data_IF_147167955636
#
_entry.id   IF_147167955636
#
_cell.length_a   1.000
_cell.length_b   1.000
_cell.length_c   1.000
_cell.angle_alpha   90.00
_cell.angle_beta   90.00
_cell.angle_gamma   90.00
#
_symmetry.space_group_name_H-M   'P 1'
#
loop_
_entity.id
_entity.type
_entity.pdbx_description
1 polymer ?
#
# COMPACT_ATOMS: atom_id res chain seq x y z
N UNK A 1 -34.67 -13.64 -2.30
CA UNK A 1 -34.09 -13.87 -0.98
C UNK A 1 -32.10 -13.52 -0.27
N UNK A 2 -31.18 -13.87 -1.30
CA UNK A 2 -30.07 -13.89 -1.47
C UNK A 2 -29.33 -12.16 -1.41
N UNK A 3 -30.22 -11.77 -2.05
CA UNK A 3 -29.57 -10.27 -2.52
C UNK A 3 -30.21 -9.02 -0.92
N UNK A 4 -31.33 -9.78 -0.41
CA UNK A 4 -31.84 -9.15 0.51
C UNK A 4 -31.22 -9.35 1.67
N UNK A 5 -30.36 -10.72 2.19
CA UNK A 5 -30.43 -10.71 3.03
C UNK A 5 -28.53 -10.78 2.92
N UNK A 6 -27.83 -10.48 2.19
CA UNK A 6 -26.56 -9.65 1.96
C UNK A 6 -26.42 -8.41 1.83
N UNK A 7 -27.83 -7.60 1.55
CA UNK A 7 -27.94 -5.91 1.88
C UNK A 7 -28.21 -5.91 3.71
N UNK A 8 -28.72 -6.84 4.10
CA UNK A 8 -29.06 -6.74 6.08
C UNK A 8 -27.88 -7.10 6.30
N UNK A 9 -26.82 -7.89 5.89
CA UNK A 9 -25.77 -8.54 6.37
C UNK A 9 -24.12 -7.47 5.78
N UNK A 10 -24.36 -6.75 5.06
CA UNK A 10 -23.49 -5.40 4.40
C UNK A 10 -23.86 -4.62 5.36
N UNK A 11 -25.25 -3.90 5.38
CA UNK A 11 -25.82 -2.92 6.50
C UNK A 11 -25.49 -2.97 7.46
N UNK A 12 -26.34 -3.60 8.25
CA UNK A 12 -25.35 -3.88 9.43
C UNK A 12 -24.26 -4.15 10.19
N UNK A 13 -23.46 -5.09 9.53
CA UNK A 13 -22.29 -5.27 9.74
C UNK A 13 -20.64 -3.86 9.02
N UNK A 14 -21.57 -3.05 8.72
CA UNK A 14 -20.73 -1.97 8.16
C UNK A 14 -20.66 -0.61 9.38
N UNK A 15 -20.25 0.07 8.77
CA UNK A 15 -20.52 1.76 9.42
C UNK A 15 -21.62 2.18 9.81
N UNK A 16 -22.32 2.21 8.48
CA UNK A 16 -23.73 2.71 8.40
C UNK A 16 -24.41 3.04 9.57
N UNK A 17 -24.65 1.74 10.46
CA UNK A 17 -25.82 2.22 11.50
C UNK A 17 -25.25 3.48 12.76
N UNK A 18 -24.14 3.24 12.67
CA UNK A 18 -23.04 4.57 13.46
C UNK A 18 -23.29 5.77 12.56
N UNK A 19 -22.80 5.94 11.40
CA UNK A 19 -23.69 6.91 10.87
C UNK A 19 -24.96 7.52 10.43
N UNK A 20 -25.83 6.86 10.80
CA UNK A 20 -27.11 7.29 10.73
C UNK A 20 -27.56 7.74 12.46
N UNK A 21 -26.72 6.70 13.27
CA UNK A 21 -27.20 7.05 14.61
C UNK A 21 -26.65 8.60 14.99
N UNK A 22 -25.27 8.27 14.52
CA UNK A 22 -24.93 10.05 14.85
C UNK A 22 -25.17 11.34 14.06
N UNK A 23 -25.92 10.92 12.68
CA UNK A 23 -26.42 12.19 11.91
C UNK A 23 -28.26 12.44 12.52
N UNK A 24 -28.82 11.18 12.77
CA UNK A 24 -30.42 11.67 13.55
C UNK A 24 -30.00 12.35 14.74
N UNK A 25 -29.15 12.23 15.44
CA UNK A 25 -28.58 12.69 16.95
C UNK A 25 -28.63 14.48 16.46
N UNK A 26 -27.13 14.32 15.61
CA UNK A 26 -26.90 15.49 15.31
C UNK A 26 -27.63 16.42 14.63
N UNK A 27 -28.89 16.00 13.93
CA UNK A 27 -29.88 16.57 13.81
C UNK A 27 -31.20 17.09 14.61
N UNK A 28 -31.38 15.84 15.54
CA UNK A 28 -31.93 16.20 16.87
C UNK A 28 -31.94 17.26 17.80
N UNK A 29 -30.33 17.92 17.48
CA UNK A 29 -29.86 18.44 18.10
C UNK A 29 -30.04 20.14 18.08
N UNK A 30 -30.13 20.20 16.39
CA UNK A 30 -30.52 21.51 15.58
C UNK A 30 -31.42 21.95 16.24
N UNK A 31 -32.64 20.64 16.28
CA UNK A 31 -34.15 21.45 16.61
C UNK A 31 -34.45 21.47 18.29
N UNK A 32 -33.25 21.02 18.96
CA UNK A 32 -33.12 21.15 20.66
C UNK A 32 -32.43 22.44 20.84
N UNK A 33 -31.85 23.06 19.39
CA UNK A 33 -31.20 24.49 19.45
C UNK A 33 -29.41 24.54 20.00
N UNK A 34 -28.94 23.13 19.92
CA UNK A 34 -27.97 23.13 20.18
C UNK A 34 -27.39 23.05 19.46
N UNK A 35 -26.68 24.16 18.64
CA UNK A 35 -26.51 23.86 17.16
C UNK A 35 -24.97 23.63 17.06
N UNK A 36 -24.32 23.67 18.10
CA UNK A 36 -23.01 23.46 17.97
C UNK A 36 -22.39 22.04 17.90
N UNK A 37 -23.41 21.45 18.90
CA UNK A 37 -23.25 19.94 19.59
C UNK A 37 -23.83 19.11 17.86
N UNK A 38 -24.62 19.54 17.76
CA UNK A 38 -25.67 18.98 16.29
C UNK A 38 -24.80 19.16 14.72
N UNK A 39 -24.03 20.44 14.96
CA UNK A 39 -22.87 20.16 13.41
C UNK A 39 -22.19 19.81 13.97
N UNK A 40 -21.13 19.06 14.77
CA UNK A 40 -20.13 18.58 15.08
C UNK A 40 -20.10 17.35 14.47
N UNK A 41 -21.49 16.53 15.34
CA UNK A 41 -21.97 15.42 15.05
C UNK A 41 -22.43 14.97 13.37
N UNK A 42 -22.95 16.23 12.67
CA UNK A 42 -23.19 15.50 11.39
C UNK A 42 -22.14 15.66 10.84
N UNK A 43 -21.10 16.40 11.08
CA UNK A 43 -19.53 16.86 10.02
C UNK A 43 -18.69 15.07 10.70
N UNK A 44 -18.50 14.89 12.17
CA UNK A 44 -18.28 13.34 12.05
C UNK A 44 -19.17 11.90 11.42
N UNK A 45 -20.50 12.32 11.14
CA UNK A 45 -21.28 11.47 10.69
C UNK A 45 -21.15 11.67 8.94
N UNK A 46 -20.74 12.77 8.58
CA UNK A 46 -20.16 12.86 6.79
C UNK A 46 -18.84 12.62 6.54
N UNK A 47 -17.93 12.62 7.74
CA UNK A 47 -16.08 12.42 7.43
C UNK A 47 -16.47 10.83 7.57
N UNK A 48 -17.55 10.44 8.18
CA UNK A 48 -16.69 8.74 8.88
C UNK A 48 -17.72 8.24 7.40
N UNK A 49 -18.78 8.87 6.99
CA UNK A 49 -19.59 8.11 5.56
C UNK A 49 -18.45 8.01 4.05
N UNK A 50 -17.75 9.66 4.10
CA UNK A 50 -16.62 9.37 3.10
C UNK A 50 -15.56 8.82 3.21
N UNK A 51 -15.26 8.72 4.66
CA UNK A 51 -13.51 7.67 5.01
C UNK A 51 -13.61 6.14 4.64
N UNK A 52 -15.51 5.44 4.90
CA UNK A 52 -15.83 4.52 4.35
C UNK A 52 -16.53 4.18 3.09
N UNK A 53 -16.28 4.83 2.32
CA UNK A 53 -17.42 4.82 1.16
C UNK A 53 -16.22 4.64 -0.16
N UNK A 54 -16.91 3.89 -1.20
CA UNK A 54 -15.77 3.56 -2.01
C UNK A 54 -15.80 4.50 -3.49
N UNK A 55 -17.09 5.46 -3.73
CA UNK A 55 -16.94 6.25 -4.09
C UNK A 55 -16.42 7.52 -3.71
N UNK A 56 -16.01 7.69 -2.78
CA UNK A 56 -14.85 8.43 -2.47
C UNK A 56 -13.54 8.03 -2.38
N UNK A 57 -13.45 6.56 -1.82
CA UNK A 57 -11.82 6.26 -1.71
C UNK A 57 -11.48 5.90 -2.67
N UNK A 58 -11.88 4.94 -3.75
CA UNK A 58 -11.42 4.43 -4.97
C UNK A 58 -11.04 5.72 -6.10
N UNK A 59 -11.79 6.36 -6.19
CA UNK A 59 -11.29 7.74 -6.67
C UNK A 59 -10.05 8.11 -6.54
N UNK A 60 -9.98 8.54 -5.05
CA UNK A 60 -8.97 9.04 -4.46
C UNK A 60 -7.15 8.07 -4.41
N UNK A 61 -7.52 6.77 -4.55
CA UNK A 61 -6.44 5.78 -4.74
C UNK A 61 -6.55 5.62 -5.91
N UNK A 62 -7.47 5.84 -6.61
CA UNK A 62 -6.86 5.77 -8.33
C UNK A 62 -6.38 7.09 -8.83
N UNK A 63 -6.36 8.00 -8.53
CA UNK A 63 -5.53 9.07 -8.41
C UNK A 63 -3.62 9.05 -7.75
N UNK A 64 -3.42 8.26 -7.22
CA UNK A 64 -2.15 7.56 -6.83
C UNK A 64 -1.82 6.94 -7.89
N UNK A 65 -2.67 5.77 -7.69
CA UNK A 65 -2.10 3.90 -8.02
C UNK A 65 -1.94 4.20 -9.99
N UNK A 66 -2.67 5.01 -10.45
CA UNK A 66 -2.22 5.32 -12.07
C UNK A 66 -1.06 6.28 -11.85
N UNK A 67 -0.57 6.68 -11.51
CA UNK A 67 1.23 7.65 -11.82
C UNK A 67 1.93 6.64 -12.69
N UNK A 68 1.65 5.56 -12.86
CA UNK A 68 2.71 4.82 -13.35
C UNK A 68 1.75 3.82 -13.95
N UNK A 69 2.00 3.01 -15.05
CA UNK A 69 1.20 1.83 -15.68
C UNK A 69 1.88 0.85 -15.52
N UNK A 70 1.26 -0.53 -15.31
CA UNK A 70 1.60 -1.56 -14.92
C UNK A 70 2.80 -1.87 -16.00
N UNK A 71 4.20 -2.81 -15.60
CA UNK A 71 4.95 -2.65 -16.12
C UNK A 71 4.93 -3.94 -17.65
N UNK A 72 5.66 -3.36 -18.38
CA UNK A 72 5.49 -4.28 -19.77
C UNK A 72 6.77 -5.32 -19.87
N UNK A 73 6.75 -6.29 -20.88
CA UNK A 73 7.18 -7.10 -20.70
C UNK A 73 8.62 -6.98 -21.42
N UNK A 74 8.68 -5.95 -22.01
CA UNK A 74 9.85 -5.15 -22.67
C UNK A 74 10.75 -4.56 -21.62
N UNK A 75 9.93 -3.77 -20.70
CA UNK A 75 10.49 -3.26 -19.75
C UNK A 75 11.28 -4.65 -18.36
N UNK A 76 10.45 -5.47 -17.97
CA UNK A 76 10.95 -6.82 -17.68
C UNK A 76 11.91 -7.40 -17.90
N UNK A 77 12.65 -7.35 -19.61
CA UNK A 77 13.61 -7.93 -20.02
C UNK A 77 15.03 -6.57 -19.76
N UNK A 78 14.62 -5.52 -20.02
CA UNK A 78 15.09 -4.87 -19.50
C UNK A 78 15.87 -3.79 -18.15
N UNK A 79 14.75 -4.48 -17.49
CA UNK A 79 16.01 -4.26 -16.14
C UNK A 79 16.74 -5.08 -15.56
N UNK A 80 17.88 -4.94 -15.28
CA UNK A 80 18.87 -6.10 -14.69
C UNK A 80 18.38 -6.55 -13.25
N UNK A 81 18.26 -5.64 -12.66
CA UNK A 81 17.88 -6.42 -10.81
C UNK A 81 16.36 -5.61 -10.84
N UNK A 82 15.70 -6.82 -9.80
CA UNK A 82 14.84 -6.13 -8.95
C UNK A 82 15.25 -5.84 -7.73
N UNK A 83 14.30 -5.06 -7.35
CA UNK A 83 14.44 -4.20 -6.15
C UNK A 83 13.17 -3.99 -5.59
N UNK A 84 12.53 -4.80 -4.70
CA UNK A 84 11.61 -5.16 -3.67
C UNK A 84 11.16 -4.33 -2.51
N UNK A 85 10.50 -3.54 -2.07
CA UNK A 85 10.33 -2.53 -1.07
C UNK A 85 9.79 -3.15 0.38
N UNK A 86 10.00 -3.06 1.62
CA UNK A 86 9.29 -3.64 2.38
C UNK A 86 7.57 -2.92 2.65
N UNK A 87 7.42 -3.04 3.33
CA UNK A 87 5.78 -2.89 3.89
C UNK A 87 5.18 -3.15 4.99
N UNK A 88 5.90 -3.51 5.88
CA UNK A 88 5.66 -4.51 7.18
C UNK A 88 5.36 -5.85 7.41
N UNK A 89 5.49 -6.45 8.28
CA UNK A 89 5.40 -7.68 8.74
C UNK A 89 4.45 -7.85 10.38
N UNK A 90 3.75 -8.82 10.29
CA UNK A 90 2.34 -8.82 11.30
C UNK A 90 3.45 -10.45 12.12
N UNK A 91 3.31 -10.70 13.64
CA UNK A 91 4.15 -11.23 14.38
C UNK A 91 2.49 -12.07 14.64
N UNK A 92 2.82 -13.36 14.05
CA UNK A 92 1.53 -13.92 14.42
C UNK A 92 1.80 -15.03 15.78
N UNK A 93 0.65 -15.89 16.34
CA UNK A 93 0.63 -16.88 17.48
C UNK A 93 1.59 -18.05 17.02
N UNK A 94 1.47 -18.46 15.62
CA UNK A 94 1.35 -19.79 15.01
C UNK A 94 2.53 -20.04 14.19
N UNK A 95 2.52 -18.75 13.27
CA UNK A 95 3.63 -19.03 12.32
C UNK A 95 5.10 -17.89 12.14
N UNK A 96 4.89 -17.18 14.27
CA UNK A 96 5.88 -16.23 14.21
C UNK A 96 5.92 -14.90 12.81
N UNK A 97 6.81 -14.75 12.40
CA UNK A 97 6.67 -13.72 11.52
C UNK A 97 6.87 -13.69 9.93
N UNK A 98 5.49 -13.08 9.36
CA UNK A 98 5.01 -13.53 8.34
C UNK A 98 4.98 -12.04 7.25
N UNK A 99 4.66 -11.31 6.47
CA UNK A 99 4.55 -10.45 5.59
C UNK A 99 2.97 -10.00 5.72
N UNK A 100 3.06 -8.71 6.12
CA UNK A 100 1.73 -7.96 6.16
C UNK A 100 1.35 -8.35 4.93
N UNK A 101 -0.45 -7.69 4.57
CA UNK A 101 -1.11 -8.26 4.01
C UNK A 101 -0.37 -7.75 2.49
N UNK A 102 -0.42 -6.00 2.61
CA UNK A 102 -0.12 -5.32 1.50
C UNK A 102 1.13 -5.82 0.40
N UNK A 103 2.46 -6.09 1.66
CA UNK A 103 3.57 -6.98 1.09
C UNK A 103 3.28 -8.20 0.68
N UNK A 104 2.54 -8.87 1.08
CA UNK A 104 2.54 -10.71 0.61
C UNK A 104 2.05 -10.15 -1.01
N UNK A 105 1.34 -9.23 -1.38
CA UNK A 105 1.41 -9.10 -2.96
C UNK A 105 2.21 -8.57 -4.05
N UNK A 106 3.02 -7.95 -3.22
CA UNK A 106 4.18 -7.48 -3.99
C UNK A 106 5.47 -8.65 -3.57
N UNK A 107 5.48 -9.49 -2.82
CA UNK A 107 6.62 -10.80 -2.81
C UNK A 107 5.94 -12.06 -4.09
N UNK A 108 4.35 -12.19 -4.03
CA UNK A 108 3.68 -13.17 -4.88
C UNK A 108 4.26 -12.01 -6.24
N UNK A 109 4.17 -11.08 -6.78
CA UNK A 109 4.23 -10.13 -7.84
C UNK A 109 5.84 -10.66 -8.56
N UNK A 110 6.51 -10.75 -7.48
CA UNK A 110 8.29 -10.13 -7.43
C UNK A 110 8.46 -11.85 -8.29
N UNK A 111 8.11 -12.86 -7.34
CA UNK A 111 8.35 -14.28 -7.19
C UNK A 111 7.80 -14.50 -8.61
N UNK A 112 6.30 -14.09 -9.49
CA UNK A 112 5.98 -14.37 -10.88
C UNK A 112 6.88 -13.69 -12.15
N UNK A 113 7.33 -12.59 -11.33
CA UNK A 113 8.47 -11.84 -12.49
C UNK A 113 9.52 -12.64 -12.28
N UNK A 114 10.24 -13.22 -11.23
CA UNK A 114 11.25 -14.26 -11.45
C UNK A 114 10.83 -15.31 -12.18
N UNK A 115 10.32 -16.04 -12.26
CA UNK A 115 10.20 -17.07 -12.95
C UNK A 115 9.82 -16.59 -14.49
N UNK A 116 9.34 -15.76 -14.76
CA UNK A 116 9.52 -15.49 -16.04
C UNK A 116 11.12 -15.03 -16.70
N UNK A 117 11.58 -14.11 -16.10
CA UNK A 117 12.90 -13.11 -15.55
C UNK A 117 13.75 -13.41 -15.06
N UNK A 118 14.40 -14.49 -14.52
CA UNK A 118 15.35 -14.82 -13.53
C UNK A 118 16.42 -13.68 -13.65
N UNK A 119 16.52 -13.01 -12.39
CA UNK A 119 17.60 -11.67 -12.06
C UNK A 119 17.72 -11.89 -10.49
N UNK A 120 18.74 -11.29 -10.16
CA UNK A 120 19.26 -10.80 -8.98
C UNK A 120 17.85 -9.75 -7.97
N UNK A 121 17.58 -9.85 -6.03
CA UNK A 121 16.41 -9.53 -6.18
C UNK A 121 17.37 -8.81 -4.97
N UNK A 122 16.96 -7.69 -4.96
CA UNK A 122 17.22 -6.81 -3.48
C UNK A 122 16.63 -6.74 -2.90
N UNK A 123 15.58 -6.70 -2.00
CA UNK A 123 14.89 -6.75 -1.08
C UNK A 123 15.78 -5.57 0.16
N UNK A 124 14.88 -4.28 0.62
CA UNK A 124 14.89 -3.46 0.77
C UNK A 124 13.93 -3.06 2.10
N UNK A 125 14.50 -3.66 3.82
CA UNK A 125 13.48 -3.52 4.42
C UNK A 125 13.67 -3.80 5.82
N UNK A 126 14.24 -2.92 6.62
CA UNK A 126 15.05 -3.69 7.98
C UNK A 126 13.63 -3.41 8.81
N UNK A 127 13.72 -3.64 10.28
CA UNK A 127 13.44 -3.78 11.07
C UNK A 127 12.86 -2.54 12.13
N UNK A 128 11.45 -2.45 11.84
CA UNK A 128 10.58 -1.14 12.61
C UNK A 128 10.60 -1.26 14.06
N UNK A 129 11.35 -1.96 14.75
CA UNK A 129 11.26 -2.03 16.41
C UNK A 129 12.93 -2.55 16.94
N UNK A 130 13.83 -2.65 17.61
CA UNK A 130 14.78 -3.28 18.21
C UNK A 130 14.76 -4.82 18.29
N UNK A 131 15.23 -5.40 18.26
CA UNK A 131 14.94 -6.83 18.85
C UNK A 131 13.86 -7.65 17.62
N UNK A 132 13.57 -6.92 16.49
CA UNK A 132 12.48 -8.12 15.32
C UNK A 132 12.99 -8.41 14.21
N UNK A 133 12.81 -9.40 13.89
CA UNK A 133 13.35 -9.50 12.41
C UNK A 133 13.09 -8.87 11.34
N UNK A 134 13.95 -8.72 10.42
CA UNK A 134 14.15 -7.77 9.68
C UNK A 134 12.24 -7.58 8.45
N UNK A 135 12.23 -6.93 7.92
CA UNK A 135 11.04 -6.67 6.82
C UNK A 135 11.47 -7.84 5.87
N UNK A 136 12.76 -7.46 5.14
CA UNK A 136 13.53 -8.01 3.74
C UNK A 136 13.77 -9.25 4.47
N UNK A 137 13.76 -10.19 5.23
CA UNK A 137 14.27 -11.59 6.04
C UNK A 137 13.01 -12.20 6.11
N UNK A 138 11.91 -11.85 6.47
CA UNK A 138 10.55 -12.15 6.25
C UNK A 138 10.46 -12.51 4.60
N UNK A 139 10.75 -11.40 4.07
CA UNK A 139 10.17 -11.72 2.35
C UNK A 139 11.07 -12.48 1.88
N UNK A 140 12.61 -12.46 2.18
CA UNK A 140 13.40 -13.18 1.70
C UNK A 140 12.88 -15.00 1.83
N UNK A 141 12.59 -15.41 2.94
CA UNK A 141 12.03 -16.39 2.96
C UNK A 141 10.74 -17.16 2.70
N UNK A 142 9.75 -15.99 2.20
CA UNK A 142 8.33 -16.48 1.80
C UNK A 142 8.98 -16.35 -0.08
N UNK A 143 10.08 -15.60 -0.62
CA UNK A 143 9.69 -15.97 -1.96
C UNK A 143 11.38 -17.44 -2.40
N UNK A 144 12.04 -17.84 -1.34
CA UNK A 144 12.01 -19.05 -1.58
C UNK A 144 11.18 -19.96 -1.45
N UNK A 145 10.10 -20.13 0.00
CA UNK A 145 9.18 -20.71 -0.38
C UNK A 145 8.28 -20.75 -1.41
N UNK A 146 8.03 -19.47 -2.81
CA UNK A 146 7.69 -19.57 -3.86
C UNK A 146 8.78 -19.69 -4.74
N UNK A 147 9.51 -20.32 -4.80
CA UNK A 147 10.62 -20.93 -5.69
C UNK A 147 11.73 -19.76 -6.17
N UNK A 148 11.90 -19.13 -5.59
CA UNK A 148 12.98 -18.07 -6.12
C UNK A 148 14.35 -18.76 -5.18
N UNK A 149 15.20 -19.01 -6.10
CA UNK A 149 16.65 -19.00 -5.97
C UNK A 149 17.45 -18.37 -4.90
N UNK A 150 18.19 -19.08 -3.77
CA UNK A 150 18.57 -18.37 -2.10
C UNK A 150 19.60 -17.69 -3.11
N UNK A 151 20.21 -18.02 -3.36
CA UNK A 151 21.42 -17.42 -3.85
C UNK A 151 21.00 -15.83 -5.02
N UNK A 152 19.83 -15.88 -5.66
CA UNK A 152 19.44 -14.76 -6.14
C UNK A 152 19.20 -13.41 -5.50
N UNK A 153 19.04 -13.48 -3.79
CA UNK A 153 18.28 -13.11 -3.24
C UNK A 153 19.49 -12.03 -2.13
N UNK A 154 19.01 -10.99 -2.46
CA UNK A 154 20.32 -9.79 -1.25
C UNK A 154 19.21 -9.01 -0.41
N UNK A 155 19.36 -9.50 0.60
CA UNK A 155 18.84 -8.44 2.02
C UNK A 155 19.18 -7.31 2.43
N UNK A 156 18.63 -6.32 2.62
CA UNK A 156 18.75 -5.66 3.18
C UNK A 156 17.58 -4.90 4.41
N UNK A 157 18.51 -4.79 5.35
CA UNK A 157 18.39 -5.26 7.15
C UNK A 157 18.28 -3.74 7.66
N UNK A 158 18.55 -2.34 7.25
CA UNK A 158 19.08 -1.74 8.04
C UNK A 158 17.76 -0.31 7.99
N UNK A 159 17.58 -0.14 6.78
CA UNK A 159 16.27 0.83 6.39
C UNK A 159 15.14 1.05 7.37
N UNK A 160 14.97 2.06 7.63
CA UNK A 160 13.91 2.23 8.39
C UNK A 160 12.61 3.34 8.15
N UNK A 161 13.05 3.59 6.44
CA UNK A 161 12.01 4.50 5.77
C UNK A 161 12.68 4.61 4.10
N UNK A 162 11.77 4.94 3.42
CA UNK A 162 11.91 4.35 1.92
C UNK A 162 13.53 5.71 1.84
N UNK A 163 13.61 7.11 2.20
CA UNK A 163 14.90 7.37 1.91
C UNK A 163 16.37 6.34 2.10
N UNK A 164 15.95 5.81 3.55
CA UNK A 164 17.05 5.06 3.79
C UNK A 164 17.10 3.48 2.78
N UNK A 165 15.82 3.23 2.35
CA UNK A 165 15.86 2.10 1.48
C UNK A 165 16.39 2.91 0.26
N UNK A 166 16.59 3.79 -0.69
CA UNK A 166 17.01 4.02 -1.86
C UNK A 166 18.82 4.38 -1.52
N UNK A 167 18.89 5.20 -0.66
CA UNK A 167 20.50 5.42 0.01
C UNK A 167 20.94 3.42 0.03
N UNK A 168 20.87 2.84 1.12
CA UNK A 168 21.58 1.19 1.16
C UNK A 168 21.51 0.60 -0.42
N UNK A 169 20.05 0.78 -0.75
CA UNK A 169 20.20 0.34 -2.45
C UNK A 169 21.20 0.39 -3.34
N UNK A 170 21.42 1.81 -3.33
CA UNK A 170 22.20 2.66 -4.36
C UNK A 170 23.63 2.52 -3.71
N UNK A 171 24.17 2.14 -2.71
CA UNK A 171 25.52 1.48 -2.32
C UNK A 171 25.85 -0.19 -2.80
N UNK A 172 24.70 -0.81 -2.67
CA UNK A 172 25.18 -2.22 -3.69
C UNK A 172 24.70 -2.31 -5.09
N UNK A 173 24.00 -1.46 -5.31
CA UNK A 173 23.85 -1.07 -6.73
C UNK A 173 25.25 -0.44 -7.50
N UNK A 174 26.00 0.73 -7.36
CA UNK A 174 27.16 1.11 -7.16
C UNK A 174 28.40 0.08 -6.98
N UNK A 175 28.14 -0.65 -5.89
CA UNK A 175 29.26 -2.02 -5.84
C UNK A 175 29.31 -2.60 -6.76
N UNK A 176 28.17 -3.21 -7.83
CA UNK A 176 28.06 -3.87 -8.65
C UNK A 176 27.76 -3.86 -10.39
N UNK A 177 27.45 -1.96 -9.85
CA UNK A 177 27.80 -1.97 -11.64
C UNK A 177 26.40 -1.76 -12.16
N UNK A 178 25.56 -1.95 -11.39
CA UNK A 178 23.53 -1.98 -12.33
C UNK A 178 23.63 -0.48 -12.44
N UNK A 179 22.47 -0.24 -13.80
CA UNK A 179 22.15 0.75 -13.89
C UNK A 179 21.19 0.80 -14.72
N UNK A 180 20.13 0.04 -14.66
CA UNK A 180 18.31 -0.56 -14.91
C UNK A 180 18.18 -1.42 -14.04
N UNK A 181 17.41 -0.84 -12.46
CA UNK A 181 16.23 -1.66 -12.09
C UNK A 181 14.85 -1.52 -12.25
N UNK A 182 13.85 -2.51 -11.36
CA UNK A 182 12.98 -2.81 -11.39
C UNK A 182 12.26 -2.76 -10.18
N UNK A 183 12.03 -1.49 -9.99
CA UNK A 183 11.32 -1.00 -8.62
C UNK A 183 10.22 -1.78 -8.53
N UNK A 184 9.96 -2.69 -7.34
CA UNK A 184 8.47 -3.41 -6.91
C UNK A 184 8.25 -2.65 -5.87
N UNK A 185 6.50 -1.86 -5.70
CA UNK A 185 6.18 -1.88 -4.55
C UNK A 185 4.97 -1.45 -5.02
N UNK A 186 3.96 -1.38 -3.56
CA UNK A 186 2.33 -1.24 -4.25
C UNK A 186 2.02 -0.13 -4.78
N UNK A 187 0.77 0.01 -5.36
CA UNK A 187 0.62 0.79 -6.73
C UNK A 187 0.18 2.33 -5.66
N UNK A 188 -0.30 2.47 -4.62
CA UNK A 188 -0.62 3.85 -4.00
C UNK A 188 0.84 3.90 -3.41
N UNK A 189 1.48 2.98 -3.08
CA UNK A 189 3.35 4.29 -2.62
C UNK A 189 4.15 4.24 -3.81
N UNK A 190 3.46 3.44 -4.72
CA UNK A 190 5.09 3.66 -6.18
C UNK A 190 5.31 5.36 -6.59
N UNK A 191 4.20 6.49 -6.38
CA UNK A 191 4.61 7.61 -6.85
C UNK A 191 5.80 8.27 -5.76
N UNK A 192 5.55 7.97 -4.80
CA UNK A 192 6.78 8.49 -3.38
C UNK A 192 7.57 7.57 -3.56
N UNK A 193 8.16 6.68 -3.87
CA UNK A 193 8.92 5.24 -4.13
C UNK A 193 9.72 5.89 -5.66
N UNK A 194 9.47 6.37 -5.99
CA UNK A 194 9.54 6.95 -7.36
C UNK A 194 10.63 8.27 -7.62
N UNK A 195 9.94 8.99 -6.97
CA UNK A 195 10.34 10.59 -6.36
C UNK A 195 11.69 10.63 -5.34
N UNK A 196 11.92 9.54 -4.86
CA UNK A 196 13.18 9.24 -3.44
C UNK A 196 13.92 8.89 -4.40
N UNK A 197 13.93 7.75 -5.00
CA UNK A 197 14.71 7.26 -5.75
C UNK A 197 15.34 7.43 -6.69
N UNK A 198 14.52 8.67 -7.77
CA UNK A 198 14.90 9.19 -8.67
C UNK A 198 15.94 10.46 -8.14
N UNK A 199 15.96 10.56 -6.97
CA UNK A 199 16.53 12.06 -5.94
C UNK A 199 17.91 11.03 -5.84
N UNK A 200 17.96 10.18 -5.54
CA UNK A 200 19.13 9.18 -4.46
C UNK A 200 19.39 8.72 -5.78
N UNK A 201 19.34 8.21 -6.94
CA UNK A 201 20.17 7.07 -7.88
C UNK A 201 20.55 7.56 -9.34
N UNK A 202 21.55 8.64 -8.59
CA UNK A 202 22.12 9.50 -10.14
C UNK A 202 22.65 8.39 -11.02
N UNK A 203 22.42 8.58 -12.38
CA UNK A 203 22.84 7.28 -13.31
C UNK A 203 22.44 6.27 -13.21
N UNK A 204 21.42 5.84 -12.41
CA UNK A 204 20.55 4.46 -12.48
C UNK A 204 19.29 4.60 -13.05
N UNK A 205 18.71 4.11 -14.15
CA UNK A 205 17.48 4.41 -14.67
C UNK A 205 16.08 3.23 -13.93
N UNK A 206 15.39 3.92 -13.40
CA UNK A 206 14.47 3.36 -12.58
C UNK A 206 13.37 3.02 -13.31
N UNK A 207 13.31 1.78 -13.75
CA UNK A 207 11.74 1.13 -14.12
C UNK A 207 10.50 0.90 -12.81
N UNK A 208 9.77 1.23 -13.09
CA UNK A 208 8.57 1.22 -11.82
C UNK A 208 7.86 0.18 -12.55
N UNK A 209 7.25 -0.85 -11.21
CA UNK A 209 6.65 -2.17 -11.50
C UNK A 209 5.34 -1.82 -10.10
N UNK A 210 4.41 -1.08 -10.62
CA UNK A 210 3.55 -0.76 -9.44
C UNK A 210 2.96 -2.50 -9.33
N UNK A 211 2.43 -2.72 -8.29
CA UNK A 211 1.56 -3.99 -7.90
C UNK A 211 0.54 -3.88 -6.86
N UNK A 212 -0.19 -4.95 -6.09
CA UNK A 212 -1.26 -4.46 -5.52
C UNK A 212 -2.17 -3.33 -5.28
N UNK A 213 -2.66 -3.25 -6.60
CA UNK A 213 -3.56 -1.86 -6.73
C UNK A 213 -4.91 -2.23 -6.03
N UNK A 214 -5.48 -1.41 -5.31
CA UNK A 214 -6.64 -0.94 -4.30
C UNK A 214 -7.85 -0.68 -4.51
N UNK A 215 -8.01 0.22 -5.45
CA UNK A 215 -8.86 1.24 -5.98
C UNK A 215 -9.69 -0.08 -7.61
N UNK A 216 -10.98 -0.12 -7.25
CA UNK A 216 -11.75 -1.10 -7.40
C UNK A 216 -12.08 0.02 -8.79
N UNK A 217 -12.29 -1.19 -10.40
CA UNK A 217 -12.81 -1.23 -11.35
C UNK A 217 -14.56 -1.17 -11.94
N UNK A 218 -14.94 -1.74 -10.77
CA UNK A 218 -16.27 -2.55 -10.61
C UNK A 218 -17.20 -1.37 -11.30
N UNK A 219 -18.14 -1.90 -11.79
CA UNK A 219 -19.33 -1.05 -12.50
C UNK A 219 -20.05 -0.73 -11.12
N UNK A 220 -20.50 1.07 -10.57
CA UNK A 220 -21.32 1.00 -9.79
C UNK A 220 -22.11 0.34 -9.90
N UNK A 221 -22.81 -0.09 -8.21
CA UNK A 221 -24.34 -0.68 -8.37
C UNK A 221 -24.55 -0.37 -6.83
N UNK A 222 -25.90 -0.87 -6.36
CA UNK A 222 -26.43 -0.20 -4.79
C UNK A 222 -25.23 -0.05 -3.93
N UNK A 223 -24.76 -1.39 -3.67
CA UNK A 223 -23.94 -2.16 -2.74
C UNK A 223 -22.84 -1.46 -2.89
N UNK A 224 -22.38 -0.31 -3.67
CA UNK A 224 -20.90 0.41 -3.84
C UNK A 224 -20.88 2.12 -3.11
N UNK A 225 -22.35 2.44 -3.07
CA UNK A 225 -22.66 3.42 -1.94
C UNK A 225 -22.65 2.73 -0.44
N UNK A 226 -22.62 1.76 -0.01
CA UNK A 226 -22.50 1.02 1.00
C UNK A 226 -21.09 1.17 1.63
N UNK A 227 -21.15 1.62 3.09
CA UNK A 227 -20.02 2.31 3.81
C UNK A 227 -19.42 0.58 4.30
N UNK A 228 -17.91 0.87 4.11
CA UNK A 228 -17.04 -0.60 4.51
C UNK A 228 -16.18 -0.34 5.38
N UNK A 229 -15.66 -1.44 6.22
CA UNK A 229 -14.75 -0.80 7.46
C UNK A 229 -13.34 -0.92 6.33
N UNK A 230 -13.01 -2.08 5.30
CA UNK A 230 -12.05 -2.04 4.51
C UNK A 230 -11.66 -0.80 4.03
N UNK A 231 -12.92 0.11 3.22
CA UNK A 231 -12.27 1.32 3.13
C UNK A 231 -11.58 2.26 3.84
N UNK A 232 -12.39 2.18 5.23
CA UNK A 232 -11.22 2.95 6.08
C UNK A 232 -9.99 2.23 6.68
N UNK A 233 -9.11 1.75 5.97
CA UNK A 233 -7.89 1.01 5.76
C UNK A 233 -7.31 1.36 4.73
N UNK A 234 -8.20 1.73 3.18
CA UNK A 234 -7.93 2.06 2.36
C UNK A 234 -7.81 3.98 2.18
N UNK A 235 -8.56 4.32 3.13
CA UNK A 235 -8.78 6.04 3.58
C UNK A 235 -7.35 6.12 4.46
N UNK A 236 -7.23 5.49 5.06
CA UNK A 236 -5.95 5.65 5.97
C UNK A 236 -4.54 5.49 5.36
N UNK A 237 -4.42 4.43 4.08
CA UNK A 237 -3.24 4.56 3.04
C UNK A 237 -3.04 5.46 2.40
N UNK A 238 -4.43 5.75 1.63
CA UNK A 238 -4.27 7.36 1.10
C UNK A 238 -4.08 8.44 1.61
N UNK A 239 -4.61 8.65 2.66
CA UNK A 239 -3.75 9.71 3.37
C UNK A 239 -2.32 9.53 3.82
N UNK A 240 -1.57 8.66 4.31
CA UNK A 240 -0.50 8.22 4.40
C UNK A 240 0.19 8.59 3.43
N UNK A 241 0.24 8.16 2.27
CA UNK A 241 0.49 8.56 0.97
C UNK A 241 0.79 9.85 0.57
N UNK A 242 -0.74 10.46 0.88
CA UNK A 242 -0.93 11.82 0.49
C UNK A 242 0.15 13.07 1.59
N UNK A 243 0.01 12.26 2.58
CA UNK A 243 1.20 13.34 3.83
C UNK A 243 2.39 12.94 3.25
N UNK A 244 2.64 12.01 3.17
CA UNK A 244 4.11 11.29 2.88
C UNK A 244 4.65 12.35 1.45
N UNK A 245 4.22 12.28 0.72
CA UNK A 245 4.30 12.81 -0.93
C UNK A 245 4.68 14.10 -0.27
N UNK A 246 3.95 14.72 0.63
CA UNK A 246 4.13 16.52 0.66
C UNK A 246 5.01 16.41 1.79
N UNK A 247 5.30 15.47 2.76
CA UNK A 247 6.72 15.65 3.92
C UNK A 247 7.83 15.47 2.84
N UNK A 248 7.96 14.80 1.75
CA UNK A 248 9.23 14.57 1.03
C UNK A 248 9.71 15.61 0.30
N UNK A 249 8.52 16.35 -0.18
CA UNK A 249 8.67 16.85 -1.33
C UNK A 249 9.44 18.66 -0.65
N UNK A 250 8.63 18.69 0.84
CA UNK A 250 9.13 19.85 1.42
C UNK A 250 11.01 19.48 2.03
N UNK A 251 11.03 18.18 2.50
CA UNK A 251 12.21 17.94 3.45
C UNK A 251 13.49 17.46 2.27
N UNK A 252 13.28 17.08 1.34
CA UNK A 252 14.25 16.71 0.22
C UNK A 252 14.15 17.04 -1.30
#
# INVERSE_FOLDING_TARGET
>A
MFLIEKFISLSLLSPLPIIIILLFIGVGNLFKKRKKSGLVLILISTFLYLASSEVFIDKKLYDLENSYSIISEKNLEKGEVYVLLGGGIITTTGEGNIPGIMPAVRIMKTAEYYKKYPKKIYISGGSPLQNQESESSVYARELISLGVNSEDIIVEENSKNTNENALFIKQELEKNGIKNIILITSAFHIKRSMFIFEKNLDGVEIIPAPCNFLASKEKENFFYYIPKYYNLLKFQLWLWETIGNIYYKIRY
#
